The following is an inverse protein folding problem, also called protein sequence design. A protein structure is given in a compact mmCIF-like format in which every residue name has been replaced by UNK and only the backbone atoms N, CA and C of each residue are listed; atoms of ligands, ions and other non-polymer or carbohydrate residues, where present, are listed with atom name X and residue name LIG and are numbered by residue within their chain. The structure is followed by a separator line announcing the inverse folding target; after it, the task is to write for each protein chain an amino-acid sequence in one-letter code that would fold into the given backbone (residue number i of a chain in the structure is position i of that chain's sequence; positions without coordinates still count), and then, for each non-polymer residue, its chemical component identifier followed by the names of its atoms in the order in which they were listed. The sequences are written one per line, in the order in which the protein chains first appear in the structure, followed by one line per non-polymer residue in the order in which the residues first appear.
data_IF_714547529066
#
_entry.id   IF_714547529066
#
_cell.length_a   1.000
_cell.length_b   1.000
_cell.length_c   1.000
_cell.angle_alpha   90.00
_cell.angle_beta   90.00
_cell.angle_gamma   90.00
#
_symmetry.space_group_name_H-M   'P 1'
#
loop_
_entity.id
_entity.type
_entity.pdbx_description
1 polymer ?
#
# COMPACT_ATOMS: atom_id res chain seq x y z
N UNK A 1 6.07 -4.35 -13.01
CA UNK A 1 6.64 -3.88 -11.34
C UNK A 1 8.12 -3.68 -12.34
N UNK A 2 8.12 -2.47 -11.82
CA UNK A 2 9.69 -1.94 -13.00
C UNK A 2 10.65 -1.24 -11.88
N UNK A 3 11.72 -1.85 -11.78
CA UNK A 3 13.17 -1.66 -11.86
C UNK A 3 13.44 0.22 -11.23
N UNK A 4 13.19 0.95 -11.41
CA UNK A 4 13.24 2.20 -10.78
C UNK A 4 12.67 3.06 -9.40
N UNK A 5 13.13 2.15 -8.29
CA UNK A 5 12.86 2.72 -6.78
C UNK A 5 14.64 3.99 -6.40
N UNK A 6 14.62 4.57 -6.82
CA UNK A 6 16.23 5.94 -6.60
C UNK A 6 14.92 6.65 -6.62
N UNK A 7 15.67 7.56 -5.62
CA UNK A 7 15.28 8.88 -4.85
C UNK A 7 14.58 10.38 -6.09
N UNK A 8 15.22 9.86 -7.21
CA UNK A 8 14.62 10.63 -8.82
C UNK A 8 13.56 10.01 -9.28
N UNK A 9 13.01 8.80 -8.77
CA UNK A 9 11.86 8.08 -9.41
C UNK A 9 10.54 9.11 -8.85
N UNK A 10 9.26 9.45 -9.99
CA UNK A 10 8.23 9.93 -9.78
C UNK A 10 7.08 9.33 -8.78
N UNK A 11 7.70 7.45 -8.59
CA UNK A 11 6.90 6.61 -7.90
C UNK A 11 8.06 5.62 -7.85
N UNK A 12 8.40 5.65 -6.42
CA UNK A 12 8.92 4.29 -5.92
C UNK A 12 8.38 3.06 -5.42
N UNK A 13 6.87 3.26 -5.62
CA UNK A 13 6.24 1.98 -5.35
C UNK A 13 5.77 2.33 -4.05
N UNK A 14 4.09 1.94 -3.96
CA UNK A 14 2.95 1.72 -2.71
C UNK A 14 4.30 1.36 -1.35
N UNK A 15 5.06 0.82 -1.48
CA UNK A 15 5.36 0.13 -0.49
C UNK A 15 6.73 0.99 0.47
N UNK A 16 7.46 1.74 -0.24
CA UNK A 16 8.43 2.64 0.01
C UNK A 16 7.95 4.06 0.17
N UNK A 17 6.86 4.44 -0.73
CA UNK A 17 6.09 5.81 -0.11
C UNK A 17 4.86 5.91 0.74
N UNK A 18 4.56 4.54 1.12
CA UNK A 18 3.72 4.16 2.48
C UNK A 18 4.98 4.39 3.85
N UNK A 19 6.12 3.90 3.67
CA UNK A 19 7.19 3.88 4.62
C UNK A 19 7.86 4.89 4.56
N UNK A 20 7.85 6.10 3.83
CA UNK A 20 8.37 7.63 3.90
C UNK A 20 7.18 8.32 4.55
N UNK A 21 5.69 8.04 4.18
CA UNK A 21 5.14 8.82 4.82
C UNK A 21 4.99 8.25 6.44
N UNK A 22 5.34 6.85 6.57
CA UNK A 22 5.12 6.66 8.26
C UNK A 22 6.11 6.87 9.01
N UNK A 23 7.36 7.59 7.94
CA UNK A 23 8.71 7.88 8.92
C UNK A 23 8.54 9.15 9.27
N UNK A 24 7.73 9.91 9.07
CA UNK A 24 7.84 11.66 9.50
C UNK A 24 6.87 11.45 10.76
N UNK A 25 6.30 10.24 11.51
CA UNK A 25 5.79 9.90 12.84
C UNK A 25 6.31 9.08 13.34
N UNK A 26 7.16 8.00 12.42
CA UNK A 26 7.85 6.88 13.12
C UNK A 26 9.24 7.06 13.41
N UNK A 27 10.18 7.74 14.54
CA UNK A 27 11.98 7.33 14.42
C UNK A 27 12.15 6.50 14.21
N UNK A 28 11.46 5.04 14.75
CA UNK A 28 11.94 4.19 14.00
C UNK A 28 12.20 3.66 12.51
N UNK A 29 11.47 3.98 12.11
CA UNK A 29 11.50 3.47 10.47
C UNK A 29 12.07 5.04 9.92
N UNK A 30 11.69 6.29 10.40
CA UNK A 30 13.31 7.11 9.88
C UNK A 30 14.74 6.51 10.25
N UNK A 31 14.94 6.08 11.27
CA UNK A 31 16.29 5.29 11.14
C UNK A 31 16.29 3.80 10.41
N UNK A 32 15.38 2.98 10.58
CA UNK A 32 15.63 2.23 9.13
C UNK A 32 15.81 2.62 8.39
N UNK A 33 15.29 3.47 7.63
CA UNK A 33 15.07 3.60 6.19
C UNK A 33 16.42 4.30 5.70
N UNK A 34 17.13 4.76 6.60
CA UNK A 34 18.72 5.20 6.17
C UNK A 34 19.55 4.23 6.39
N UNK A 35 19.29 3.33 7.28
CA UNK A 35 20.89 1.86 7.87
C UNK A 35 20.00 1.00 6.68
N UNK A 36 19.09 0.49 6.70
CA UNK A 36 18.49 -0.69 6.17
C UNK A 36 17.71 -0.67 4.82
N UNK A 37 18.08 -1.56 3.77
CA UNK A 37 16.97 -1.73 2.81
C UNK A 37 15.99 -2.97 3.40
N UNK A 38 14.79 -2.54 3.52
CA UNK A 38 13.53 -3.42 3.44
C UNK A 38 13.39 -4.43 2.63
N UNK A 39 14.69 -5.06 2.53
CA UNK A 39 14.72 -6.13 0.95
C UNK A 39 13.90 -7.52 0.79
N UNK A 40 13.98 -7.70 1.97
CA UNK A 40 13.06 -9.33 2.32
C UNK A 40 11.90 -9.39 2.21
N UNK A 41 11.48 -10.31 1.40
CA UNK A 41 9.80 -10.41 0.85
C UNK A 41 8.81 -10.40 1.72
N UNK A 42 9.11 -10.84 3.35
CA UNK A 42 8.93 -11.40 4.03
C UNK A 42 8.51 -10.34 5.06
N UNK A 43 9.33 -9.59 5.43
CA UNK A 43 9.14 -8.86 6.20
C UNK A 43 8.40 -7.33 5.82
N UNK A 44 8.90 -7.11 4.00
CA UNK A 44 7.45 -6.06 3.55
C UNK A 44 6.44 -6.60 3.15
N UNK A 45 6.39 -7.75 2.87
CA UNK A 45 4.72 -7.95 3.79
C UNK A 45 3.74 -8.14 4.79
N UNK A 46 4.93 -8.68 5.62
CA UNK A 46 4.32 -8.63 7.28
C UNK A 46 4.29 -6.80 7.61
N UNK A 47 4.65 -5.85 7.22
CA UNK A 47 4.64 -4.54 7.18
C UNK A 47 3.20 -3.84 6.74
N UNK A 48 3.05 -4.68 5.31
CA UNK A 48 2.02 -3.92 4.57
C UNK A 48 0.94 -4.30 5.26
N UNK A 49 0.98 -5.88 5.85
CA UNK A 49 -0.37 -6.52 6.74
C UNK A 49 -0.75 -5.46 7.91
N UNK A 50 0.41 -5.16 8.73
CA UNK A 50 -0.13 -4.37 10.12
C UNK A 50 -0.31 -2.73 9.12
N UNK A 51 -0.20 -2.40 8.21
CA UNK A 51 -0.91 -1.37 7.78
C UNK A 51 -2.29 -1.30 7.05
N UNK A 52 -2.51 -2.69 6.94
CA UNK A 52 -3.95 -2.64 6.21
C UNK A 52 -4.60 -3.46 7.55
N UNK A 53 -4.49 -3.75 8.34
CA UNK A 53 -4.98 -4.15 9.90
C UNK A 53 -4.95 -2.61 10.80
N UNK A 54 -4.48 -1.62 10.61
CA UNK A 54 -4.37 -0.27 11.39
C UNK A 54 -5.75 0.35 10.70
N UNK A 55 -5.45 0.59 9.33
CA UNK A 55 -6.07 1.17 8.26
C UNK A 55 -7.73 0.95 8.45
N UNK A 56 -7.67 -0.65 8.52
CA UNK A 56 -9.05 -1.30 8.28
C UNK A 56 -10.02 -0.93 9.63
N UNK A 57 -9.01 -1.27 11.15
CA UNK A 57 -9.62 -1.19 11.96
C UNK A 57 -9.99 0.37 12.13
N UNK A 58 -9.33 1.31 12.38
CA UNK A 58 -9.98 3.17 11.87
C UNK A 58 -10.87 2.87 11.44
N UNK A 59 -10.92 2.74 10.30
CA UNK A 59 -12.49 3.12 8.88
C UNK A 59 -13.29 2.12 10.48
N UNK A 60 -12.99 0.74 10.18
CA UNK A 60 -14.38 0.17 10.87
C UNK A 60 -15.11 1.06 12.33
N UNK A 61 -13.98 1.22 12.87
CA UNK A 61 -13.77 2.11 14.80
C UNK A 61 -15.03 3.43 14.14
N UNK A 62 -14.67 4.11 12.67
CA UNK A 62 -15.38 5.24 13.01
C UNK A 62 -16.68 4.82 12.26
N UNK A 63 -16.98 3.97 11.58
CA UNK A 63 -18.09 3.48 11.00
C UNK A 63 -18.99 3.23 11.76
N UNK A 64 -18.74 1.96 12.94
CA UNK A 64 -19.14 1.94 13.92
C UNK A 64 -19.94 2.95 14.69
N UNK A 65 -18.82 3.84 15.45
CA UNK A 65 -19.23 5.23 16.24
C UNK A 65 -20.16 6.19 15.32
N UNK A 66 -20.37 6.53 14.07
CA UNK A 66 -20.71 7.04 13.28
C UNK A 66 -22.21 6.92 13.43
N UNK A 67 -23.55 8.01 13.71
CA UNK A 67 -24.75 7.69 13.27
C UNK A 67 -25.20 7.46 12.25
N UNK A 68 -24.52 7.70 11.23
CA UNK A 68 -24.83 7.44 9.40
C UNK A 68 -23.60 7.45 8.88
N UNK A 69 -23.48 6.43 7.96
CA UNK A 69 -22.38 6.15 7.26
C UNK A 69 -23.00 5.91 5.77
N UNK A 70 -22.37 5.95 4.72
CA UNK A 70 -22.61 5.63 3.40
C UNK A 70 -21.77 4.99 2.62
N UNK A 71 -21.61 3.52 1.32
CA UNK A 71 -20.63 3.00 0.95
C UNK A 71 -21.11 3.42 -0.38
N UNK A 72 -20.17 3.66 -1.11
CA UNK A 72 -20.44 3.79 -2.37
C UNK A 72 -19.35 3.16 -3.50
N UNK A 73 -20.15 1.75 -4.35
CA UNK A 73 -19.68 0.94 -4.67
C UNK A 73 -19.41 1.61 -6.26
N UNK A 74 -18.35 1.21 -7.04
CA UNK A 74 -18.24 1.57 -8.38
C UNK A 74 -17.46 0.06 -9.19
N UNK A 75 -18.16 -0.50 -9.97
CA UNK A 75 -17.63 -1.43 -10.64
C UNK A 75 -16.86 -1.44 -12.11
N UNK A 76 -15.91 -1.61 -12.01
CA UNK A 76 -14.59 -1.46 -13.70
C UNK A 76 -15.15 -3.09 -14.33
N UNK A 77 -15.85 -2.70 -15.47
CA UNK A 77 -15.44 -4.28 -16.28
C UNK A 77 -14.14 -4.60 -16.87
N UNK A 78 -13.53 -5.95 -16.48
CA UNK A 78 -12.31 -6.20 -17.37
C UNK A 78 -12.10 -6.38 -18.93
N UNK A 79 -12.13 -5.36 -19.49
CA UNK A 79 -12.11 -5.62 -21.36
C UNK A 79 -10.97 -6.23 -21.52
N UNK A 80 -10.53 -7.27 -20.77
CA UNK A 80 -8.83 -8.02 -21.68
C UNK A 80 -9.77 -8.83 -22.38
N UNK A 81 -9.92 -8.62 -23.70
CA UNK A 81 -9.98 -9.57 -25.26
C UNK A 81 -8.90 -10.50 -24.97
N UNK A 82 -8.88 -11.26 -24.43
CA UNK A 82 -7.83 -12.51 -24.92
C UNK A 82 -8.11 -12.51 -26.80
N UNK A 83 -7.51 -12.47 -27.53
CA UNK A 83 -7.13 -12.40 -28.98
C UNK A 83 -6.60 -14.06 -28.97
N UNK A 84 -7.48 -14.89 -28.42
CA UNK A 84 -7.31 -16.46 -28.97
C UNK A 84 -7.26 -16.03 -30.89
N UNK A 85 -5.77 -16.40 -31.00
CA UNK A 85 -6.08 -16.60 -32.54
C UNK A 85 -5.86 -18.23 -32.42
N UNK A 86 -7.19 -18.96 -32.67
CA UNK A 86 -6.93 -20.34 -33.14
C UNK A 86 -8.23 -20.35 -33.93
N UNK A 87 -7.77 -21.44 -35.64
CA UNK A 87 -6.32 -21.74 -36.11
C UNK A 87 -5.79 -21.19 -37.33
#
# INVERSE_FOLDING_TARGET
RGRYENDESLNRGNFLELLELRSIDNPLITKHLKKLKFTDYKTQNEIIDLVRQEVSNGILNNSERSKYFSVMVDETTDITTVLIKIP
#
